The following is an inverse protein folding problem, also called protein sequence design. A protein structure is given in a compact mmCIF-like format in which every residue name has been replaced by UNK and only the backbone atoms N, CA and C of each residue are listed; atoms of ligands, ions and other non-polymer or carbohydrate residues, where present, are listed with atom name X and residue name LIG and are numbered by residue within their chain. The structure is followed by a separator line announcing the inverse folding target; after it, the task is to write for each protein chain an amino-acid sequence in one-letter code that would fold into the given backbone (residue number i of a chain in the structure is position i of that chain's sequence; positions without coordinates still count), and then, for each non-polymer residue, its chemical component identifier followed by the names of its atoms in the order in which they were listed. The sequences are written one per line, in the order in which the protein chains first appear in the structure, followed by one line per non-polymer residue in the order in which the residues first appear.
data_IF_338417071615
#
_entry.id   IF_338417071615
#
_cell.length_a   1.000
_cell.length_b   1.000
_cell.length_c   1.000
_cell.angle_alpha   90.00
_cell.angle_beta   90.00
_cell.angle_gamma   90.00
#
_symmetry.space_group_name_H-M   'P 1'
#
loop_
_entity.id
_entity.type
_entity.pdbx_description
1 polymer ?
#
# COMPACT_ATOMS: atom_id res chain seq x y z
N UNK A 1 21.20 -2.79 -37.35
CA UNK A 1 21.27 -2.25 -35.80
C UNK A 1 20.84 -1.27 -35.38
N UNK A 2 19.36 -0.60 -36.21
CA UNK A 2 19.53 1.10 -36.16
C UNK A 2 18.95 1.47 -34.75
N UNK A 3 19.03 1.05 -33.70
CA UNK A 3 18.94 1.85 -32.28
C UNK A 3 20.32 1.82 -32.46
N UNK A 4 20.79 0.76 -31.94
CA UNK A 4 22.49 1.48 -31.98
C UNK A 4 23.11 1.99 -32.11
N UNK A 5 23.30 1.98 -34.05
CA UNK A 5 23.52 2.80 -34.78
C UNK A 5 23.00 4.35 -34.58
N UNK A 6 21.64 4.60 -34.54
CA UNK A 6 21.12 5.89 -33.96
C UNK A 6 21.73 6.63 -32.65
N UNK A 7 21.98 5.44 -31.44
CA UNK A 7 22.73 6.15 -30.05
C UNK A 7 24.36 5.83 -30.49
N UNK A 8 24.45 5.69 -31.41
CA UNK A 8 26.10 6.08 -31.76
C UNK A 8 26.32 6.97 -32.33
N UNK A 9 25.47 7.36 -33.28
CA UNK A 9 25.54 8.61 -33.82
C UNK A 9 25.31 9.79 -33.31
N UNK A 10 24.32 10.14 -32.47
CA UNK A 10 23.94 11.21 -31.82
C UNK A 10 23.93 10.92 -30.20
N UNK A 11 25.35 10.76 -29.54
CA UNK A 11 25.30 10.48 -28.44
C UNK A 11 25.29 11.33 -27.26
N UNK A 12 24.53 12.16 -28.03
CA UNK A 12 24.01 13.59 -26.58
C UNK A 12 22.40 13.05 -26.41
N UNK A 13 21.97 12.88 -27.14
CA UNK A 13 20.27 12.33 -27.00
C UNK A 13 20.52 11.54 -25.78
N UNK A 14 21.26 10.23 -26.14
CA UNK A 14 21.32 9.28 -25.18
C UNK A 14 21.76 9.71 -23.56
N UNK A 15 22.97 10.44 -23.87
CA UNK A 15 23.34 11.35 -22.25
C UNK A 15 22.77 11.89 -21.77
N UNK A 16 21.58 12.92 -22.24
CA UNK A 16 20.20 13.69 -22.18
C UNK A 16 19.60 12.96 -21.42
N UNK A 17 18.78 12.03 -22.09
CA UNK A 17 17.90 10.87 -21.72
C UNK A 17 18.34 10.60 -20.10
N UNK A 18 19.34 9.77 -20.13
CA UNK A 18 20.21 9.08 -19.18
C UNK A 18 20.51 9.90 -17.81
N UNK A 19 20.85 11.17 -17.99
CA UNK A 19 20.41 12.21 -17.43
C UNK A 19 19.13 12.64 -16.41
N UNK A 20 18.10 13.16 -17.25
CA UNK A 20 17.22 13.26 -17.05
C UNK A 20 16.49 11.82 -16.20
N UNK A 21 16.81 10.91 -16.97
CA UNK A 21 16.30 9.58 -15.67
C UNK A 21 16.61 9.34 -14.50
N UNK A 22 18.02 9.54 -14.37
CA UNK A 22 18.80 9.86 -12.97
C UNK A 22 18.26 11.40 -12.11
N UNK A 23 17.61 12.21 -12.39
CA UNK A 23 17.43 13.15 -11.54
C UNK A 23 16.21 12.98 -11.17
N UNK A 24 15.27 12.20 -12.34
CA UNK A 24 13.84 11.95 -12.04
C UNK A 24 14.07 10.93 -10.93
N UNK A 25 14.48 9.96 -11.02
CA UNK A 25 14.74 8.66 -10.40
C UNK A 25 15.22 9.14 -8.89
N UNK A 26 16.15 9.82 -8.84
CA UNK A 26 16.64 10.63 -7.34
C UNK A 26 15.77 11.05 -6.53
N UNK A 27 14.73 12.13 -7.47
CA UNK A 27 13.67 13.25 -7.29
C UNK A 27 13.00 11.99 -6.19
N UNK A 28 12.47 10.95 -7.04
CA UNK A 28 11.27 10.00 -6.89
C UNK A 28 12.14 9.34 -5.28
N UNK A 29 13.18 8.91 -5.14
CA UNK A 29 13.92 8.02 -4.40
C UNK A 29 13.82 9.22 -3.03
N UNK A 30 14.18 10.27 -2.83
CA UNK A 30 13.67 11.46 -1.88
C UNK A 30 12.49 11.13 -1.63
N UNK A 31 11.79 11.48 -2.46
CA UNK A 31 10.34 11.75 -2.04
C UNK A 31 9.51 10.35 -1.31
N UNK A 32 10.31 9.32 -1.70
CA UNK A 32 9.21 8.02 -0.61
C UNK A 32 9.71 8.14 0.73
N UNK A 33 8.29 8.34 1.00
CA UNK A 33 7.97 8.31 2.21
C UNK A 33 8.32 7.55 3.30
N UNK A 34 9.53 6.96 3.77
CA UNK A 34 9.84 5.90 4.61
C UNK A 34 9.49 5.92 5.47
N UNK A 35 7.92 4.29 5.93
CA UNK A 35 7.26 4.40 6.77
C UNK A 35 7.78 3.26 7.97
N UNK A 36 8.49 3.70 9.17
CA UNK A 36 9.04 2.81 10.10
C UNK A 36 8.29 1.89 10.36
N UNK A 37 6.79 1.71 10.47
CA UNK A 37 5.86 1.04 11.06
C UNK A 37 4.89 1.12 10.11
N UNK A 38 4.19 0.57 8.92
CA UNK A 38 3.12 0.78 7.99
C UNK A 38 1.91 0.27 8.40
N UNK A 39 1.21 0.96 8.86
CA UNK A 39 -0.25 1.09 9.25
C UNK A 39 -0.82 0.25 8.87
N UNK A 40 -0.62 -1.52 9.39
CA UNK A 40 -1.56 -2.40 9.41
C UNK A 40 -2.22 -2.38 10.49
N UNK A 41 -3.40 -1.25 9.86
CA UNK A 41 -4.88 -1.77 10.48
C UNK A 41 -5.70 -3.19 9.48
N UNK A 42 -5.20 -4.15 10.33
CA UNK A 42 -6.10 -5.46 10.01
C UNK A 42 -7.78 -4.90 10.13
N UNK A 43 -8.62 -4.84 9.08
CA UNK A 43 -10.16 -4.58 9.47
C UNK A 43 -10.86 -5.59 10.41
N UNK A 44 -10.45 -4.85 11.92
CA UNK A 44 -11.24 -5.47 12.99
C UNK A 44 -13.20 -4.82 13.39
N UNK A 45 -13.62 -5.88 12.99
CA UNK A 45 -14.80 -4.78 13.30
C UNK A 45 -15.81 -5.49 14.53
N UNK A 46 -15.85 -5.02 15.68
CA UNK A 46 -16.09 -5.37 16.75
C UNK A 46 -17.85 -5.14 17.08
N UNK A 47 -18.35 -6.09 17.32
CA UNK A 47 -19.56 -6.06 17.53
C UNK A 47 -19.81 -6.20 18.84
N UNK A 48 -20.64 -5.50 19.45
CA UNK A 48 -20.90 -5.52 21.14
C UNK A 48 -22.32 -5.38 21.28
N UNK A 49 -23.01 -6.49 21.85
CA UNK A 49 -24.70 -6.79 22.17
C UNK A 49 -24.57 -6.94 23.71
N UNK A 50 -25.09 -5.31 24.18
CA UNK A 50 -25.32 -5.50 25.57
C UNK A 50 -27.07 -6.09 26.49
N UNK A 51 -27.27 -7.08 27.04
CA UNK A 51 -28.99 -7.56 27.14
C UNK A 51 -28.98 -7.81 28.23
N UNK A 52 -29.41 -6.50 29.39
CA UNK A 52 -29.37 -6.54 30.50
C UNK A 52 -30.34 -7.30 31.64
N UNK A 53 -30.20 -8.28 32.29
CA UNK A 53 -31.10 -9.26 32.93
C UNK A 53 -31.81 -10.40 32.24
N UNK A 54 -30.91 -11.05 30.75
CA UNK A 54 -30.69 -12.46 30.60
C UNK A 54 -29.41 -13.38 31.04
N UNK A 55 -29.74 -14.41 31.46
CA UNK A 55 -28.63 -15.39 31.57
C UNK A 55 -27.33 -15.40 30.66
N UNK A 56 -26.38 -15.41 30.58
CA UNK A 56 -24.93 -15.18 29.53
C UNK A 56 -25.29 -16.43 28.64
N UNK A 57 -26.13 -17.79 28.53
CA UNK A 57 -26.70 -18.63 28.19
C UNK A 57 -27.68 -18.48 27.55
N UNK A 58 -28.49 -17.60 27.37
CA UNK A 58 -29.56 -17.18 26.70
C UNK A 58 -29.05 -15.74 26.08
N UNK A 59 -28.21 -15.15 26.08
CA UNK A 59 -27.84 -14.12 25.34
C UNK A 59 -26.57 -15.11 24.37
N UNK A 60 -26.07 -15.69 24.50
CA UNK A 60 -25.42 -16.47 23.72
C UNK A 60 -25.87 -17.13 22.25
N UNK A 61 -27.07 -17.87 22.91
CA UNK A 61 -27.92 -18.47 21.54
C UNK A 61 -28.75 -18.12 21.34
N UNK A 62 -29.37 -17.14 21.79
CA UNK A 62 -30.35 -15.70 21.29
C UNK A 62 -29.90 -14.67 20.18
N UNK A 63 -28.85 -14.01 20.83
CA UNK A 63 -28.22 -13.05 20.31
C UNK A 63 -26.66 -13.50 19.10
N UNK A 64 -25.95 -14.21 20.05
CA UNK A 64 -24.78 -13.74 19.12
C UNK A 64 -24.64 -15.10 18.52
N UNK A 65 -25.00 -16.53 18.62
CA UNK A 65 -24.96 -16.86 17.63
C UNK A 65 -25.92 -16.79 16.21
N UNK A 66 -26.73 -15.77 16.40
CA UNK A 66 -27.78 -15.00 14.85
C UNK A 66 -26.62 -14.42 14.40
N UNK A 67 -25.39 -13.86 15.21
CA UNK A 67 -24.73 -12.23 14.85
C UNK A 67 -23.36 -13.09 13.86
N UNK A 68 -23.14 -13.78 14.80
CA UNK A 68 -21.89 -14.70 13.90
C UNK A 68 -22.12 -15.09 12.26
#
# INVERSE_FOLDING_TARGET
MKLSELAIRRPIYVIVLFVLLTVLGYMSYTNLGAELMPKFTPPMISVQIVYPGASPTEVENSLTRKVE
#
